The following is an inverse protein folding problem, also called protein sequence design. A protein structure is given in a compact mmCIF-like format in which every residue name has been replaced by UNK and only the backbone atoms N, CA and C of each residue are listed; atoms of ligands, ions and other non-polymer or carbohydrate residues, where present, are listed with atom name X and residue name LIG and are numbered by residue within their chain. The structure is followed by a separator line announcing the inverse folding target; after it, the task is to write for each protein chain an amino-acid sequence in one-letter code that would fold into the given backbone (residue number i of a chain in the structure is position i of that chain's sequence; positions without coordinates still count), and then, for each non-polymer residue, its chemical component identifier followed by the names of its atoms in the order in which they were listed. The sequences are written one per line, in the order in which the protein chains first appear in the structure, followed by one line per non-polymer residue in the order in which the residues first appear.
data_IF_048672022355
#
_entry.id   IF_048672022355
#
_cell.length_a   1.000
_cell.length_b   1.000
_cell.length_c   1.000
_cell.angle_alpha   90.00
_cell.angle_beta   90.00
_cell.angle_gamma   90.00
#
_symmetry.space_group_name_H-M   'P 1'
#
loop_
_entity.id
_entity.type
_entity.pdbx_description
1 polymer ?
2 water ?
#
# COMPACT_ATOMS: atom_id res chain seq x y z
N UNK A 1 -21.89 12.18 -8.42
CA UNK A 1 -21.29 11.87 -9.74
C UNK A 1 -20.01 11.05 -9.58
N UNK A 2 -19.00 11.35 -10.40
CA UNK A 2 -17.74 10.63 -10.36
C UNK A 2 -16.97 10.87 -9.06
N UNK A 3 -17.42 11.81 -8.25
CA UNK A 3 -16.74 12.07 -6.99
C UNK A 3 -16.83 10.85 -6.10
N UNK A 4 -18.05 10.33 -5.97
CA UNK A 4 -18.32 9.17 -5.13
C UNK A 4 -17.70 7.85 -5.59
N UNK A 5 -17.53 7.67 -6.89
CA UNK A 5 -16.94 6.43 -7.40
C UNK A 5 -15.48 6.35 -6.94
N UNK A 6 -14.78 7.47 -7.06
CA UNK A 6 -13.39 7.58 -6.65
C UNK A 6 -13.30 7.49 -5.12
N UNK A 7 -14.31 8.06 -4.47
CA UNK A 7 -14.41 8.08 -3.02
C UNK A 7 -14.54 6.68 -2.42
N UNK A 8 -15.44 5.90 -3.00
CA UNK A 8 -15.72 4.54 -2.53
C UNK A 8 -14.58 3.57 -2.81
N UNK A 9 -13.90 3.75 -3.93
CA UNK A 9 -12.80 2.86 -4.26
C UNK A 9 -11.54 3.24 -3.52
N UNK A 10 -11.28 4.54 -3.38
CA UNK A 10 -10.10 4.97 -2.64
C UNK A 10 -10.22 4.36 -1.24
N UNK A 11 -11.46 4.28 -0.74
CA UNK A 11 -11.70 3.70 0.57
C UNK A 11 -11.36 2.20 0.57
N UNK A 12 -11.76 1.49 -0.48
CA UNK A 12 -11.49 0.05 -0.57
C UNK A 12 -9.98 -0.19 -0.67
N UNK A 13 -9.31 0.66 -1.44
CA UNK A 13 -7.88 0.55 -1.60
C UNK A 13 -7.19 0.78 -0.26
N UNK A 14 -7.60 1.82 0.46
CA UNK A 14 -6.99 2.12 1.76
C UNK A 14 -7.17 0.96 2.73
N UNK A 15 -8.24 0.19 2.56
CA UNK A 15 -8.49 -0.97 3.42
C UNK A 15 -7.34 -1.97 3.25
N UNK A 16 -7.07 -2.35 2.01
CA UNK A 16 -5.99 -3.29 1.73
C UNK A 16 -4.65 -2.69 2.18
N UNK A 17 -4.44 -1.42 1.84
CA UNK A 17 -3.19 -0.73 2.19
C UNK A 17 -2.84 -0.78 3.67
N UNK A 18 -3.81 -0.48 4.52
CA UNK A 18 -3.61 -0.51 5.96
C UNK A 18 -3.31 -1.92 6.44
N UNK A 19 -3.97 -2.90 5.85
CA UNK A 19 -3.75 -4.28 6.25
C UNK A 19 -2.32 -4.71 5.94
N UNK A 20 -1.76 -4.16 4.86
CA UNK A 20 -0.41 -4.51 4.43
C UNK A 20 0.71 -3.68 5.05
N UNK A 21 0.40 -2.45 5.46
CA UNK A 21 1.41 -1.55 6.00
C UNK A 21 1.96 -1.86 7.39
N UNK A 22 2.68 -2.97 7.50
CA UNK A 22 3.32 -3.40 8.74
C UNK A 22 4.48 -4.32 8.33
N UNK A 23 5.67 -4.04 8.83
CA UNK A 23 6.84 -4.83 8.49
C UNK A 23 6.67 -6.36 8.53
N UNK A 24 6.34 -6.89 9.70
CA UNK A 24 6.21 -8.33 9.84
C UNK A 24 5.10 -8.95 8.99
N UNK A 25 3.98 -8.25 8.85
CA UNK A 25 2.91 -8.78 8.03
C UNK A 25 3.33 -8.82 6.55
N UNK A 26 3.96 -7.75 6.08
CA UNK A 26 4.38 -7.71 4.69
C UNK A 26 5.40 -8.80 4.40
N UNK A 27 6.34 -8.99 5.32
CA UNK A 27 7.34 -10.02 5.11
C UNK A 27 6.65 -11.37 4.96
N UNK A 28 5.64 -11.60 5.79
CA UNK A 28 4.88 -12.84 5.75
C UNK A 28 4.12 -12.93 4.43
N UNK A 29 3.45 -11.85 4.05
CA UNK A 29 2.70 -11.86 2.81
C UNK A 29 3.62 -12.11 1.61
N UNK A 30 4.79 -11.46 1.62
CA UNK A 30 5.75 -11.61 0.54
C UNK A 30 6.22 -13.06 0.44
N UNK A 31 6.45 -13.70 1.59
CA UNK A 31 6.91 -15.08 1.65
C UNK A 31 5.88 -16.05 1.11
N UNK A 32 4.61 -15.67 1.20
CA UNK A 32 3.52 -16.53 0.73
C UNK A 32 3.21 -16.29 -0.73
N UNK A 33 4.03 -15.47 -1.38
CA UNK A 33 3.85 -15.18 -2.79
C UNK A 33 3.97 -16.47 -3.61
N UNK A 34 2.86 -16.88 -4.21
CA UNK A 34 2.82 -18.09 -5.02
C UNK A 34 3.32 -19.36 -4.32
N UNK A 35 3.00 -19.51 -3.04
CA UNK A 35 3.39 -20.72 -2.33
C UNK A 35 2.77 -20.87 -0.95
N UNK A 36 2.78 -22.11 -0.47
CA UNK A 36 2.25 -22.43 0.85
C UNK A 36 3.40 -22.75 1.79
N UNK A 37 3.30 -22.25 3.01
CA UNK A 37 4.33 -22.50 4.02
C UNK A 37 3.71 -22.82 5.37
N UNK A 38 4.40 -23.68 6.12
CA UNK A 38 3.97 -24.05 7.46
C UNK A 38 4.62 -23.07 8.44
N UNK A 39 4.15 -23.10 9.69
CA UNK A 39 4.67 -22.25 10.75
C UNK A 39 6.19 -22.40 10.84
N UNK A 40 6.66 -23.64 10.82
CA UNK A 40 8.09 -23.90 10.91
C UNK A 40 8.90 -23.25 9.81
N UNK A 41 8.44 -23.40 8.57
CA UNK A 41 9.15 -22.80 7.43
C UNK A 41 9.16 -21.28 7.55
N UNK A 42 8.04 -20.70 7.98
CA UNK A 42 7.93 -19.25 8.15
C UNK A 42 8.79 -18.67 9.27
N UNK A 43 8.79 -19.29 10.45
CA UNK A 43 9.57 -18.74 11.54
C UNK A 43 11.06 -18.84 11.27
N UNK A 44 11.48 -19.89 10.57
CA UNK A 44 12.89 -20.07 10.26
C UNK A 44 13.35 -19.14 9.13
N UNK A 45 12.51 -18.95 8.12
CA UNK A 45 12.86 -18.08 7.00
C UNK A 45 12.74 -16.60 7.34
N UNK A 46 12.07 -16.28 8.44
CA UNK A 46 11.92 -14.88 8.86
C UNK A 46 12.59 -14.61 10.22
N UNK A 47 13.05 -15.68 10.87
CA UNK A 47 13.68 -15.59 12.18
C UNK A 47 12.73 -14.86 13.10
N UNK A 48 11.50 -15.35 13.12
CA UNK A 48 10.44 -14.77 13.93
C UNK A 48 10.03 -15.84 14.94
N UNK A 49 9.80 -15.43 16.18
CA UNK A 49 9.40 -16.36 17.24
C UNK A 49 8.09 -17.03 16.87
N UNK A 50 7.84 -18.20 17.44
CA UNK A 50 6.59 -18.90 17.18
C UNK A 50 5.41 -18.02 17.59
N UNK A 51 5.52 -17.38 18.76
CA UNK A 51 4.44 -16.54 19.25
C UNK A 51 4.27 -15.24 18.46
N UNK A 52 5.38 -14.63 18.04
CA UNK A 52 5.27 -13.39 17.26
C UNK A 52 4.54 -13.74 15.98
N UNK A 53 4.96 -14.84 15.36
CA UNK A 53 4.37 -15.30 14.10
C UNK A 53 2.90 -15.64 14.28
N UNK A 54 2.60 -16.32 15.38
CA UNK A 54 1.23 -16.71 15.68
C UNK A 54 0.31 -15.51 15.71
N UNK A 55 0.78 -14.40 16.29
CA UNK A 55 -0.02 -13.17 16.37
C UNK A 55 -0.27 -12.54 14.99
N UNK A 56 0.80 -12.35 14.22
CA UNK A 56 0.69 -11.76 12.89
C UNK A 56 -0.19 -12.59 11.98
N UNK A 57 -0.04 -13.90 12.07
CA UNK A 57 -0.84 -14.80 11.26
C UNK A 57 -2.31 -14.66 11.62
N UNK A 58 -2.61 -14.70 12.91
CA UNK A 58 -3.99 -14.56 13.37
C UNK A 58 -4.57 -13.28 12.78
N UNK A 59 -3.81 -12.20 12.86
CA UNK A 59 -4.22 -10.89 12.34
C UNK A 59 -4.49 -10.96 10.82
N UNK A 60 -3.55 -11.56 10.09
CA UNK A 60 -3.66 -11.71 8.64
C UNK A 60 -4.94 -12.47 8.28
N UNK A 61 -5.24 -13.51 9.06
CA UNK A 61 -6.44 -14.32 8.87
C UNK A 61 -7.63 -13.37 8.91
N UNK A 62 -7.79 -12.75 10.08
CA UNK A 62 -8.86 -11.81 10.38
C UNK A 62 -9.20 -10.89 9.21
N UNK A 63 -8.18 -10.26 8.64
CA UNK A 63 -8.38 -9.35 7.52
C UNK A 63 -8.54 -10.14 6.22
N UNK A 64 -8.62 -11.46 6.34
CA UNK A 64 -8.79 -12.33 5.18
C UNK A 64 -7.74 -12.22 4.10
N UNK A 65 -6.48 -11.98 4.48
CA UNK A 65 -5.41 -11.87 3.50
C UNK A 65 -4.65 -13.19 3.33
N UNK A 66 -4.86 -14.12 4.26
CA UNK A 66 -4.20 -15.41 4.21
C UNK A 66 -5.18 -16.49 4.64
N UNK A 67 -5.01 -17.70 4.11
CA UNK A 67 -5.88 -18.82 4.47
C UNK A 67 -5.02 -19.99 4.90
N UNK A 68 -5.65 -21.08 5.32
CA UNK A 68 -4.91 -22.25 5.76
C UNK A 68 -5.36 -23.50 5.03
N UNK A 69 -4.57 -24.56 5.21
CA UNK A 69 -4.79 -25.88 4.61
C UNK A 69 -4.04 -26.84 5.54
N UNK A 70 -4.80 -27.60 6.34
CA UNK A 70 -4.24 -28.54 7.32
C UNK A 70 -3.48 -29.76 6.79
N UNK A 71 -2.99 -30.59 7.72
CA UNK A 71 -2.24 -31.81 7.38
C UNK A 71 -1.50 -32.45 8.57
N UNK A 72 -2.03 -33.57 9.07
CA UNK A 72 -1.43 -34.29 10.20
C UNK A 72 -0.73 -33.38 11.21
N UNK A 73 -1.46 -32.38 11.71
CA UNK A 73 -0.94 -31.43 12.68
C UNK A 73 -0.04 -30.35 12.05
N UNK A 74 0.14 -30.44 10.73
CA UNK A 74 0.95 -29.47 10.00
C UNK A 74 0.09 -28.62 9.07
N UNK A 75 -0.14 -27.38 9.48
CA UNK A 75 -0.94 -26.43 8.71
C UNK A 75 -0.11 -25.61 7.73
N UNK A 76 -0.68 -25.33 6.56
CA UNK A 76 0.01 -24.53 5.55
C UNK A 76 -0.76 -23.25 5.29
N UNK A 77 -0.03 -22.14 5.26
CA UNK A 77 -0.63 -20.85 5.00
C UNK A 77 -0.36 -20.44 3.56
N UNK A 78 -1.29 -19.67 3.00
CA UNK A 78 -1.18 -19.19 1.63
C UNK A 78 -1.97 -17.90 1.51
N UNK A 79 -1.70 -17.11 0.48
CA UNK A 79 -2.42 -15.86 0.31
C UNK A 79 -3.88 -16.15 -0.01
N UNK A 80 -4.76 -15.22 0.32
CA UNK A 80 -6.18 -15.42 0.06
C UNK A 80 -6.78 -14.47 -0.98
N UNK A 81 -6.84 -13.19 -0.65
CA UNK A 81 -7.45 -12.22 -1.57
C UNK A 81 -6.64 -11.96 -2.84
N UNK A 82 -7.35 -11.80 -3.95
CA UNK A 82 -6.74 -11.53 -5.24
C UNK A 82 -6.03 -10.18 -5.25
N UNK A 83 -6.54 -9.24 -4.46
CA UNK A 83 -5.93 -7.92 -4.39
C UNK A 83 -4.53 -7.99 -3.76
N UNK A 84 -4.41 -8.64 -2.61
CA UNK A 84 -3.10 -8.72 -1.97
C UNK A 84 -2.13 -9.50 -2.86
N UNK A 85 -2.62 -10.57 -3.50
CA UNK A 85 -1.78 -11.37 -4.38
C UNK A 85 -1.14 -10.49 -5.46
N UNK A 86 -1.94 -9.62 -6.07
CA UNK A 86 -1.46 -8.73 -7.12
C UNK A 86 -0.48 -7.67 -6.58
N UNK A 87 -0.83 -7.02 -5.47
CA UNK A 87 0.04 -6.02 -4.88
C UNK A 87 1.35 -6.69 -4.46
N UNK A 88 1.25 -7.90 -3.92
CA UNK A 88 2.44 -8.62 -3.50
C UNK A 88 3.28 -8.96 -4.72
N UNK A 89 2.63 -9.42 -5.79
CA UNK A 89 3.35 -9.75 -7.01
C UNK A 89 4.12 -8.52 -7.51
N UNK A 90 3.48 -7.36 -7.46
CA UNK A 90 4.12 -6.13 -7.92
C UNK A 90 5.25 -5.70 -6.99
N UNK A 91 5.03 -5.82 -5.69
CA UNK A 91 6.07 -5.46 -4.73
C UNK A 91 7.30 -6.34 -4.98
N UNK A 92 7.06 -7.59 -5.36
CA UNK A 92 8.15 -8.52 -5.65
C UNK A 92 8.95 -8.08 -6.87
N UNK A 93 8.26 -7.58 -7.90
CA UNK A 93 8.93 -7.13 -9.12
C UNK A 93 9.66 -5.80 -8.89
N UNK A 94 9.23 -5.06 -7.88
CA UNK A 94 9.84 -3.77 -7.58
C UNK A 94 11.13 -3.90 -6.77
N UNK A 95 11.19 -4.93 -5.93
CA UNK A 95 12.35 -5.15 -5.08
C UNK A 95 13.02 -6.50 -5.32
N UNK A 96 13.19 -6.87 -6.59
CA UNK A 96 13.83 -8.13 -6.95
C UNK A 96 14.23 -8.11 -8.43
N UNK B 5 18.05 -7.75 3.00
CA UNK B 5 17.13 -8.45 2.05
C UNK B 5 15.66 -8.22 2.41
N UNK B 6 15.07 -9.18 3.10
CA UNK B 6 13.67 -9.11 3.48
C UNK B 6 13.31 -7.90 4.34
N UNK B 7 13.95 -7.76 5.50
CA UNK B 7 13.65 -6.64 6.39
C UNK B 7 13.93 -5.26 5.81
N UNK B 8 14.99 -5.13 5.02
CA UNK B 8 15.35 -3.85 4.42
C UNK B 8 14.30 -3.39 3.41
N UNK B 9 13.83 -4.32 2.58
CA UNK B 9 12.84 -3.98 1.56
C UNK B 9 11.44 -3.87 2.13
N UNK B 10 11.09 -4.75 3.05
CA UNK B 10 9.76 -4.70 3.64
C UNK B 10 9.59 -3.35 4.33
N UNK B 11 10.67 -2.86 4.93
CA UNK B 11 10.66 -1.57 5.61
C UNK B 11 10.41 -0.43 4.62
N UNK B 12 11.10 -0.44 3.49
CA UNK B 12 10.90 0.61 2.48
C UNK B 12 9.48 0.54 1.89
N UNK B 13 8.99 -0.67 1.64
CA UNK B 13 7.65 -0.81 1.08
C UNK B 13 6.61 -0.31 2.09
N UNK B 14 6.78 -0.70 3.35
CA UNK B 14 5.86 -0.28 4.40
C UNK B 14 5.79 1.24 4.52
N UNK B 15 6.91 1.94 4.38
CA UNK B 15 6.88 3.39 4.47
C UNK B 15 6.03 3.98 3.33
N UNK B 16 6.13 3.39 2.15
CA UNK B 16 5.35 3.86 1.00
C UNK B 16 3.88 3.53 1.24
N UNK B 17 3.63 2.32 1.73
CA UNK B 17 2.27 1.87 1.99
C UNK B 17 1.59 2.74 3.02
N UNK B 18 2.33 3.14 4.05
CA UNK B 18 1.79 4.00 5.10
C UNK B 18 1.41 5.37 4.55
N UNK B 19 2.26 5.93 3.69
CA UNK B 19 1.98 7.24 3.10
C UNK B 19 0.74 7.18 2.18
N UNK B 20 0.47 6.02 1.61
CA UNK B 20 -0.67 5.86 0.71
C UNK B 20 -1.96 5.45 1.42
N UNK B 21 -1.83 4.90 2.62
CA UNK B 21 -2.97 4.39 3.39
C UNK B 21 -3.85 5.42 4.08
N UNK B 22 -4.36 6.36 3.30
CA UNK B 22 -5.24 7.40 3.78
C UNK B 22 -6.02 7.85 2.56
N UNK B 23 -7.34 7.79 2.63
CA UNK B 23 -8.19 8.15 1.50
C UNK B 23 -7.78 9.43 0.76
N UNK B 24 -7.73 10.55 1.48
CA UNK B 24 -7.37 11.81 0.86
C UNK B 24 -5.98 11.80 0.22
N UNK B 25 -4.98 11.28 0.92
CA UNK B 25 -3.63 11.24 0.37
C UNK B 25 -3.55 10.38 -0.90
N UNK B 26 -4.33 9.31 -0.93
CA UNK B 26 -4.35 8.41 -2.08
C UNK B 26 -4.97 9.11 -3.28
N UNK B 27 -6.10 9.79 -3.07
CA UNK B 27 -6.76 10.51 -4.17
C UNK B 27 -5.79 11.51 -4.80
N UNK B 28 -5.06 12.23 -3.95
CA UNK B 28 -4.07 13.21 -4.41
C UNK B 28 -3.04 12.51 -5.29
N UNK B 29 -2.44 11.45 -4.76
CA UNK B 29 -1.45 10.65 -5.49
C UNK B 29 -2.05 10.13 -6.80
N UNK B 30 -3.32 9.72 -6.74
CA UNK B 30 -4.01 9.21 -7.91
C UNK B 30 -4.14 10.30 -8.97
N UNK B 31 -4.31 11.54 -8.53
CA UNK B 31 -4.43 12.67 -9.45
C UNK B 31 -3.06 13.07 -10.01
N UNK B 32 -2.05 13.04 -9.15
CA UNK B 32 -0.70 13.41 -9.55
C UNK B 32 0.02 12.39 -10.42
N UNK B 33 -0.52 11.19 -10.54
CA UNK B 33 0.14 10.19 -11.38
C UNK B 33 0.15 10.60 -12.86
N UNK B 34 1.34 10.88 -13.37
CA UNK B 34 1.51 11.29 -14.77
C UNK B 34 0.76 12.58 -15.13
N UNK B 35 1.07 13.66 -14.42
CA UNK B 35 0.49 14.98 -14.67
C UNK B 35 0.66 15.95 -13.50
N UNK B 36 1.74 16.73 -13.55
CA UNK B 36 2.05 17.73 -12.54
C UNK B 36 0.85 18.66 -12.35
N UNK B 37 0.46 18.91 -11.11
CA UNK B 37 -0.69 19.76 -10.84
C UNK B 37 -0.45 20.82 -9.78
N UNK B 38 -1.15 21.93 -9.92
CA UNK B 38 -1.06 23.00 -8.94
C UNK B 38 -2.09 22.63 -7.87
N UNK B 39 -2.04 23.31 -6.73
CA UNK B 39 -3.00 23.04 -5.65
C UNK B 39 -4.41 23.37 -6.14
N UNK B 40 -4.53 24.48 -6.87
CA UNK B 40 -5.83 24.88 -7.40
C UNK B 40 -6.44 23.82 -8.30
N UNK B 41 -5.60 23.22 -9.14
CA UNK B 41 -6.06 22.18 -10.05
C UNK B 41 -6.49 20.93 -9.31
N UNK B 42 -5.79 20.61 -8.21
CA UNK B 42 -6.12 19.44 -7.41
C UNK B 42 -7.46 19.70 -6.74
N UNK B 43 -7.61 20.93 -6.23
CA UNK B 43 -8.83 21.40 -5.57
C UNK B 43 -10.00 21.22 -6.54
N UNK B 44 -9.81 21.71 -7.76
CA UNK B 44 -10.83 21.61 -8.80
C UNK B 44 -11.19 20.16 -9.12
N UNK B 45 -10.17 19.34 -9.36
CA UNK B 45 -10.38 17.94 -9.70
C UNK B 45 -10.94 17.09 -8.57
N UNK B 46 -10.62 17.41 -7.32
CA UNK B 46 -11.13 16.64 -6.19
C UNK B 46 -12.30 17.33 -5.52
N UNK B 47 -12.57 18.57 -5.92
CA UNK B 47 -13.67 19.34 -5.35
C UNK B 47 -13.46 19.58 -3.87
N UNK B 48 -12.22 19.86 -3.50
CA UNK B 48 -11.85 20.13 -2.11
C UNK B 48 -11.08 21.44 -2.10
N UNK B 49 -11.29 22.26 -1.08
CA UNK B 49 -10.60 23.55 -0.96
C UNK B 49 -9.10 23.36 -0.71
N UNK B 50 -8.35 24.44 -0.80
CA UNK B 50 -6.91 24.37 -0.57
C UNK B 50 -6.62 24.00 0.87
N UNK B 51 -7.33 24.64 1.79
CA UNK B 51 -7.14 24.37 3.21
C UNK B 51 -7.47 22.91 3.53
N UNK B 52 -8.48 22.38 2.84
CA UNK B 52 -8.90 21.00 3.06
C UNK B 52 -7.82 20.00 2.63
N UNK B 53 -6.98 20.40 1.69
CA UNK B 53 -5.92 19.55 1.17
C UNK B 53 -4.58 19.76 1.86
N UNK B 54 -4.38 20.98 2.38
CA UNK B 54 -3.12 21.37 3.01
C UNK B 54 -2.47 20.36 3.94
N UNK B 55 -3.24 19.78 4.85
CA UNK B 55 -2.73 18.79 5.81
C UNK B 55 -2.24 17.53 5.08
N UNK B 56 -2.94 17.14 4.02
CA UNK B 56 -2.54 15.95 3.26
C UNK B 56 -1.34 16.21 2.35
N UNK B 57 -1.31 17.37 1.70
CA UNK B 57 -0.18 17.71 0.83
C UNK B 57 1.10 17.81 1.65
N UNK B 58 1.01 18.43 2.82
CA UNK B 58 2.15 18.60 3.72
C UNK B 58 2.70 17.26 4.17
N UNK B 59 1.80 16.31 4.38
CA UNK B 59 2.18 14.96 4.81
C UNK B 59 2.92 14.24 3.68
N UNK B 60 2.39 14.38 2.48
CA UNK B 60 2.98 13.76 1.30
C UNK B 60 4.36 14.36 0.99
N UNK B 61 4.56 15.62 1.37
CA UNK B 61 5.84 16.30 1.15
C UNK B 61 6.91 15.80 2.12
N UNK B 62 6.60 15.84 3.41
CA UNK B 62 7.53 15.39 4.43
C UNK B 62 8.01 13.96 4.21
N UNK B 63 7.25 13.19 3.45
CA UNK B 63 7.62 11.81 3.14
C UNK B 63 8.31 11.71 1.79
N UNK B 64 8.61 12.86 1.20
CA UNK B 64 9.29 12.89 -0.08
C UNK B 64 8.56 12.23 -1.24
N UNK B 65 7.33 11.78 -1.02
CA UNK B 65 6.58 11.15 -2.11
C UNK B 65 6.18 12.15 -3.20
N UNK B 66 6.16 13.43 -2.85
CA UNK B 66 5.82 14.47 -3.82
C UNK B 66 6.76 15.64 -3.59
N UNK B 67 7.18 16.28 -4.68
CA UNK B 67 8.07 17.43 -4.61
C UNK B 67 7.29 18.63 -5.15
N UNK B 68 7.57 19.81 -4.59
CA UNK B 68 6.89 21.02 -5.01
C UNK B 68 7.82 21.94 -5.78
N UNK B 69 7.27 22.57 -6.81
CA UNK B 69 8.00 23.50 -7.65
C UNK B 69 7.22 24.80 -7.72
N UNK B 70 7.87 25.89 -7.32
CA UNK B 70 7.23 27.20 -7.33
C UNK B 70 7.43 27.92 -8.66
N UNK B 71 6.40 28.65 -9.10
CA UNK B 71 6.48 29.41 -10.34
C UNK B 71 5.50 30.58 -10.32
N UNK B 72 6.03 31.79 -10.15
CA UNK B 72 5.20 33.00 -10.13
C UNK B 72 4.05 32.92 -9.14
N UNK B 73 4.40 32.64 -7.88
CA UNK B 73 3.45 32.53 -6.77
C UNK B 73 2.67 31.22 -6.71
N UNK B 74 2.65 30.47 -7.82
CA UNK B 74 1.93 29.19 -7.86
C UNK B 74 2.82 27.99 -7.55
N UNK B 75 2.35 27.09 -6.68
CA UNK B 75 3.10 25.89 -6.34
C UNK B 75 2.57 24.70 -7.13
N UNK B 76 3.47 23.97 -7.78
CA UNK B 76 3.10 22.80 -8.57
C UNK B 76 3.58 21.54 -7.86
N UNK B 77 2.81 20.46 -7.95
CA UNK B 77 3.18 19.20 -7.30
C UNK B 77 3.45 18.07 -8.27
N UNK B 78 4.44 17.25 -7.93
CA UNK B 78 4.79 16.11 -8.77
C UNK B 78 5.09 14.87 -7.95
N UNK B 79 4.47 13.76 -8.36
CA UNK B 79 4.67 12.47 -7.71
C UNK B 79 6.12 12.06 -7.97
N UNK B 80 6.89 11.86 -6.90
CA UNK B 80 8.30 11.51 -7.00
C UNK B 80 8.62 10.03 -7.23
N UNK B 81 8.04 9.19 -6.39
CA UNK B 81 8.27 7.75 -6.41
C UNK B 81 7.83 6.93 -7.62
N UNK B 82 8.76 6.13 -8.16
CA UNK B 82 8.46 5.25 -9.28
C UNK B 82 7.71 4.03 -8.74
N UNK B 83 8.05 3.64 -7.50
CA UNK B 83 7.39 2.50 -6.87
C UNK B 83 5.94 2.89 -6.62
N UNK B 84 5.73 4.11 -6.14
CA UNK B 84 4.38 4.61 -5.88
C UNK B 84 3.61 4.72 -7.20
N UNK B 85 4.29 5.21 -8.23
CA UNK B 85 3.64 5.32 -9.53
C UNK B 85 3.17 3.94 -9.97
N UNK B 86 4.01 2.92 -9.78
CA UNK B 86 3.64 1.55 -10.17
C UNK B 86 2.44 1.05 -9.36
N UNK B 87 2.46 1.30 -8.05
CA UNK B 87 1.36 0.87 -7.18
C UNK B 87 0.06 1.58 -7.50
N UNK B 88 0.13 2.86 -7.86
CA UNK B 88 -1.07 3.60 -8.20
C UNK B 88 -1.71 3.00 -9.45
N UNK B 89 -0.90 2.71 -10.46
CA UNK B 89 -1.39 2.11 -11.70
C UNK B 89 -2.09 0.77 -11.44
N UNK B 90 -1.54 -0.01 -10.51
CA UNK B 90 -2.12 -1.31 -10.17
C UNK B 90 -3.42 -1.09 -9.43
N UNK B 91 -3.39 -0.18 -8.46
CA UNK B 91 -4.59 0.14 -7.70
C UNK B 91 -5.69 0.56 -8.67
N UNK B 92 -5.36 1.42 -9.63
CA UNK B 92 -6.33 1.85 -10.62
C UNK B 92 -7.00 0.65 -11.30
N UNK B 93 -6.20 -0.29 -11.78
CA UNK B 93 -6.74 -1.47 -12.45
C UNK B 93 -7.56 -2.36 -11.52
N UNK B 94 -7.14 -2.46 -10.26
CA UNK B 94 -7.85 -3.30 -9.30
C UNK B 94 -9.22 -2.75 -8.88
N UNK B 95 -9.37 -1.43 -8.86
CA UNK B 95 -10.63 -0.81 -8.44
C UNK B 95 -11.26 0.09 -9.49
N UNK B 96 -10.92 -0.16 -10.76
CA UNK B 96 -11.47 0.62 -11.86
C UNK B 96 -11.40 -0.22 -13.13
#
# INVERSE_FOLDING_TARGET
MNLKDMEQNSAKAVVLLKAMANERRLQILCMLHNQELSVGELCAKLQLSQSALSQHLAWLRRDGLVTTRKEAQTVYYTLKSEEVKAMIKLLHSLYCEE
MNLKDMEQNSAKAVVLLKAMANERRLQILCMLHNQELSVGELCAKLQLSQSALSQHLAWLRRDGLVTTRKEAQTVYYTLKSEEVKAMIKLLHSLYCEE
#
